data_IF_585202754290
#
_entry.id   IF_585202754290
#
_cell.length_a   1.000
_cell.length_b   1.000
_cell.length_c   1.000
_cell.angle_alpha   90.00
_cell.angle_beta   90.00
_cell.angle_gamma   90.00
#
_symmetry.space_group_name_H-M   'P 1'
#
loop_
_entity.id
_entity.type
_entity.pdbx_description
1 polymer ?
#
# COMPACT_ATOMS: atom_id res chain seq x y z
N UNK A 1 -16.91 2.96 -4.00
CA UNK A 1 -16.58 2.57 -2.67
C UNK A 1 -17.04 3.44 -1.81
N UNK A 2 -18.44 4.08 -1.75
CA UNK A 2 -18.84 5.27 -1.24
C UNK A 2 -19.46 4.93 0.09
N UNK A 3 -19.94 3.47 0.27
CA UNK A 3 -21.23 3.07 1.38
C UNK A 3 -20.29 2.43 3.06
N UNK A 4 -19.39 2.46 3.57
CA UNK A 4 -19.05 1.94 4.81
C UNK A 4 -18.22 2.96 5.36
N UNK A 5 -18.79 3.08 6.70
CA UNK A 5 -18.27 4.08 7.55
C UNK A 5 -17.34 3.28 8.34
N UNK A 6 -15.51 3.70 8.57
CA UNK A 6 -14.63 3.16 8.63
C UNK A 6 -13.73 3.38 8.00
N UNK A 7 -12.37 1.97 8.30
CA UNK A 7 -11.30 2.39 7.73
C UNK A 7 -11.33 0.97 6.50
N UNK A 8 -10.95 1.86 5.69
CA UNK A 8 -10.66 1.09 4.02
C UNK A 8 -9.71 0.40 4.02
N UNK A 9 -9.71 -1.17 3.21
CA UNK A 9 -8.00 -1.36 2.84
C UNK A 9 -8.93 -2.48 1.81
N UNK A 10 -7.93 -2.22 0.57
CA UNK A 10 -8.34 -3.14 -0.20
C UNK A 10 -7.52 -4.22 -0.39
N UNK A 11 -7.11 -5.55 -0.62
CA UNK A 11 -5.97 -6.73 -0.59
C UNK A 11 -6.57 -6.85 -2.31
N UNK A 12 -5.11 -6.47 -2.70
CA UNK A 12 -5.20 -7.56 -4.51
C UNK A 12 -4.40 -8.33 -4.39
N UNK A 13 -5.06 -9.71 -5.38
CA UNK A 13 -4.19 -11.04 -5.57
C UNK A 13 -4.29 -10.73 -6.99
N UNK A 14 -2.54 -10.56 -7.58
CA UNK A 14 -2.65 -10.68 -9.26
C UNK A 14 -0.92 -10.44 -9.53
N UNK A 15 -0.58 -10.98 -10.57
CA UNK A 15 0.65 -11.52 -11.04
C UNK A 15 1.53 -10.06 -10.91
N UNK A 16 0.68 -8.87 -10.60
CA UNK A 16 1.28 -7.70 -10.72
C UNK A 16 1.70 -6.96 -12.62
N UNK A 17 1.41 -7.64 -13.22
CA UNK A 17 1.43 -7.26 -15.14
C UNK A 17 -0.15 -6.59 -15.32
N UNK A 18 0.49 -5.55 -15.48
CA UNK A 18 -0.41 -4.75 -16.14
C UNK A 18 -0.07 -4.32 -17.90
N UNK A 19 -1.53 -4.46 -18.00
CA UNK A 19 -1.69 -5.05 -19.55
C UNK A 19 -2.59 -4.14 -20.56
N UNK A 20 -3.50 -3.90 -19.96
CA UNK A 20 -4.40 -3.13 -20.62
C UNK A 20 -5.20 -1.82 -19.84
N UNK A 21 -4.12 -1.30 -18.59
CA UNK A 21 -5.27 -0.47 -18.26
C UNK A 21 -4.89 1.00 -18.88
N UNK A 22 -5.83 1.92 -18.64
CA UNK A 22 -6.16 3.32 -19.06
C UNK A 22 -5.88 4.37 -17.55
N UNK A 23 -5.16 3.54 -16.87
CA UNK A 23 -4.87 4.61 -16.18
C UNK A 23 -3.39 4.61 -15.36
N UNK A 24 -2.62 5.61 -14.71
CA UNK A 24 -0.94 4.98 -14.77
C UNK A 24 -1.16 4.66 -12.78
N UNK A 25 -0.24 3.92 -12.56
CA UNK A 25 0.36 3.99 -10.98
C UNK A 25 -0.09 4.76 -9.60
N UNK A 26 0.33 5.99 -10.49
CA UNK A 26 0.69 7.44 -9.94
C UNK A 26 -0.83 7.98 -9.70
N UNK A 27 -1.87 7.31 -10.61
CA UNK A 27 -3.84 7.86 -10.16
C UNK A 27 -4.22 6.49 -9.18
N UNK A 28 -4.23 5.70 -9.56
CA UNK A 28 -4.21 4.44 -8.58
C UNK A 28 -3.91 5.15 -7.17
N UNK A 29 -2.20 5.37 -6.78
CA UNK A 29 -1.53 5.73 -5.49
C UNK A 29 -2.88 6.92 -5.10
N UNK A 30 -3.11 8.12 -6.14
CA UNK A 30 -3.66 9.61 -5.51
C UNK A 30 -5.05 9.14 -5.25
N UNK A 31 -5.86 8.44 -6.18
CA UNK A 31 -7.17 7.88 -5.48
C UNK A 31 -7.46 7.39 -4.18
N UNK A 32 -6.48 6.23 -3.81
CA UNK A 32 -6.08 5.27 -2.58
C UNK A 32 -5.71 6.11 -1.63
N UNK A 33 -4.85 7.17 -1.46
CA UNK A 33 -4.45 8.34 -0.94
C UNK A 33 -5.53 9.34 -0.25
N UNK A 34 -6.66 9.50 -1.54
CA UNK A 34 -7.79 10.91 -1.50
C UNK A 34 -8.66 10.17 -0.46
N UNK A 35 -9.09 8.35 -1.00
CA UNK A 35 -9.77 8.21 -0.25
C UNK A 35 -9.59 6.84 0.95
N UNK A 36 -8.87 7.47 1.51
CA UNK A 36 -7.83 6.86 2.59
C UNK A 36 -7.68 5.30 2.79
N UNK A 37 -7.36 4.66 1.58
CA UNK A 37 -7.66 2.87 1.71
C UNK A 37 -6.24 2.73 1.34
N UNK A 38 -6.06 1.57 2.50
CA UNK A 38 -4.86 1.05 2.19
C UNK A 38 -4.39 -0.14 1.70
N UNK A 39 -3.51 -0.46 0.97
CA UNK A 39 -3.48 -1.25 -0.14
C UNK A 39 -2.73 -2.49 0.18
N UNK A 40 -2.73 -3.54 0.28
CA UNK A 40 -2.14 -4.76 0.81
C UNK A 40 -2.32 -5.36 -0.76
N UNK A 41 -1.20 -5.96 -1.18
CA UNK A 41 -0.88 -6.75 -2.44
C UNK A 41 0.02 -7.99 -2.09
N UNK A 42 -0.78 -8.97 -2.51
CA UNK A 42 -0.14 -10.94 -3.14
C UNK A 42 0.10 -10.84 -4.31
N UNK A 43 1.37 -10.89 -4.20
CA UNK A 43 1.70 -11.71 -6.31
C UNK A 43 1.64 -12.85 -6.11
N UNK A 44 1.25 -13.37 -6.74
CA UNK A 44 1.28 -14.80 -7.44
C UNK A 44 2.29 -15.25 -8.32
N UNK A 45 3.42 -13.89 -8.32
CA UNK A 45 4.38 -14.38 -9.66
C UNK A 45 5.30 -15.31 -9.03
N UNK A 46 5.76 -15.26 -8.16
CA UNK A 46 6.80 -15.90 -6.71
C UNK A 46 6.56 -17.65 -6.95
N UNK A 47 4.93 -18.13 -7.66
CA UNK A 47 4.69 -19.34 -7.66
C UNK A 47 4.69 -19.70 -8.93
N UNK A 48 5.09 -18.79 -9.75
CA UNK A 48 5.17 -19.02 -11.55
C UNK A 48 6.51 -18.82 -11.61
N UNK A 49 7.27 -17.96 -11.38
CA UNK A 49 8.95 -17.56 -11.83
C UNK A 49 9.73 -18.34 -11.53
N UNK A 50 9.80 -19.35 -12.47
CA UNK A 50 11.56 -20.11 -13.02
C UNK A 50 12.42 -19.82 -11.88
N UNK A 51 12.27 -21.02 -11.32
CA UNK A 51 13.70 -21.46 -10.27
C UNK A 51 14.75 -21.10 -11.87
N UNK A 52 15.62 -20.21 -11.44
CA UNK A 52 16.88 -20.06 -11.56
C UNK A 52 17.85 -20.59 -10.62
N UNK A 53 18.50 -21.90 -11.10
CA UNK A 53 19.30 -22.97 -9.87
C UNK A 53 20.65 -21.58 -9.76
N UNK A 54 20.34 -21.87 -8.13
CA UNK A 54 21.15 -20.52 -7.04
C UNK A 54 20.49 -19.26 -7.16
N UNK A 55 19.70 -19.27 -7.22
CA UNK A 55 19.00 -17.73 -6.67
C UNK A 55 17.43 -18.41 -6.08
N UNK A 56 17.07 -17.95 -4.53
CA UNK A 56 16.10 -18.13 -4.04
C UNK A 56 14.88 -17.56 -4.42
N UNK A 57 14.08 -18.48 -4.90
CA UNK A 57 12.69 -17.77 -5.19
C UNK A 57 12.42 -16.19 -4.55
N UNK A 58 12.49 -15.01 -5.01
CA UNK A 58 11.73 -14.22 -4.27
C UNK A 58 12.91 -13.00 -3.97
N UNK A 59 14.26 -13.46 -4.33
CA UNK A 59 15.42 -12.38 -4.33
C UNK A 59 15.66 -11.51 -5.29
N UNK A 60 15.13 -11.65 -6.33
CA UNK A 60 15.25 -10.42 -7.77
C UNK A 60 14.22 -10.05 -7.74
N UNK A 61 13.48 -8.93 -7.07
CA UNK A 61 12.17 -8.15 -7.58
C UNK A 61 12.35 -7.45 -8.69
N UNK A 62 11.80 -7.74 -9.79
CA UNK A 62 11.72 -6.85 -10.80
C UNK A 62 10.54 -5.85 -11.17
N UNK A 63 10.54 -5.05 -12.49
CA UNK A 63 9.76 -3.81 -12.34
C UNK A 63 8.63 -4.37 -11.61
N UNK A 64 7.51 -5.25 -12.13
CA UNK A 64 6.59 -5.40 -11.64
C UNK A 64 6.25 -5.67 -10.18
N UNK A 65 7.13 -6.20 -9.66
CA UNK A 65 7.22 -6.41 -7.75
C UNK A 65 7.38 -5.06 -7.26
N UNK A 66 8.41 -4.26 -7.72
CA UNK A 66 8.87 -2.66 -7.05
C UNK A 66 7.39 -2.13 -7.67
N UNK A 67 6.66 -2.47 -8.73
CA UNK A 67 4.66 -1.24 -8.75
C UNK A 67 4.46 -1.77 -7.53
N UNK A 68 3.83 -3.08 -7.65
CA UNK A 68 3.08 -3.73 -5.83
C UNK A 68 3.66 -3.13 -5.00
N UNK A 69 4.68 -2.92 -4.62
CA UNK A 69 5.87 -2.72 -3.50
C UNK A 69 5.09 -1.22 -3.27
N UNK A 70 5.61 -0.38 -4.45
CA UNK A 70 5.60 1.34 -4.16
C UNK A 70 3.50 1.55 -4.36
N UNK A 71 3.06 0.60 -5.17
CA UNK A 71 1.24 0.87 -4.37
C UNK A 71 1.25 0.41 -3.18
N UNK A 72 1.38 -0.39 -2.47
CA UNK A 72 1.14 -0.46 -1.15
C UNK A 72 2.24 0.60 -0.18
N UNK A 73 3.39 0.42 0.05
CA UNK A 73 3.92 1.17 0.47
C UNK A 73 3.73 2.90 0.72
N UNK A 74 3.09 3.47 -0.23
CA UNK A 74 2.21 4.95 -0.59
C UNK A 74 1.18 5.16 0.20
N UNK A 75 0.77 4.02 0.22
CA UNK A 75 -0.83 4.12 0.87
C UNK A 75 -0.57 3.34 2.55
N UNK A 76 0.80 3.29 2.74
CA UNK A 76 0.53 2.42 4.33
C UNK A 76 0.21 1.18 4.06
N UNK A 77 0.02 0.18 3.43
CA UNK A 77 0.06 -0.86 3.44
C UNK A 77 1.48 -1.83 2.80
N UNK A 78 1.65 -3.14 2.61
CA UNK A 78 2.68 -4.18 2.36
C UNK A 78 1.86 -4.87 1.23
N UNK A 79 3.08 -5.29 0.44
CA UNK A 79 3.35 -6.21 -0.73
C UNK A 79 3.69 -7.80 -0.11
N UNK A 80 3.21 -8.80 -0.51
CA UNK A 80 3.77 -10.20 0.01
C UNK A 80 4.00 -10.69 -1.21
N UNK A 81 5.03 -11.43 -1.68
CA UNK A 81 5.76 -11.96 -2.79
C UNK A 81 5.47 -13.98 -2.47
N UNK A 82 4.36 -14.44 -2.78
CA UNK A 82 4.53 -15.93 -2.41
C UNK A 82 4.70 -16.70 -3.02
N UNK A 83 5.37 -17.93 -2.99
CA UNK A 83 5.63 -18.91 -4.02
C UNK A 83 5.03 -20.06 -3.69
N UNK A 84 3.97 -20.42 -3.00
CA UNK A 84 3.78 -21.44 -2.43
C UNK A 84 2.19 -21.07 -1.77
N UNK A 85 1.18 -22.11 -1.73
CA UNK A 85 -0.26 -21.83 -0.60
C UNK A 85 0.38 -21.85 0.56
N UNK A 86 0.63 -22.57 1.25
CA UNK A 86 1.19 -21.84 2.62
C UNK A 86 1.72 -20.58 3.04
N UNK A 87 2.72 -20.14 2.04
CA UNK A 87 2.74 -18.50 1.98
C UNK A 87 1.59 -17.62 1.62
N UNK A 88 0.65 -17.90 1.19
CA UNK A 88 -0.34 -17.09 1.06
C UNK A 88 -1.67 -16.99 2.18
N UNK A 89 -1.40 -18.57 2.58
CA UNK A 89 -2.28 -18.23 4.03
C UNK A 89 -1.41 -17.64 5.39
N UNK A 90 -0.35 -17.87 5.57
CA UNK A 90 0.41 -16.55 6.24
C UNK A 90 0.26 -14.97 5.98
N UNK A 91 0.42 -14.88 4.68
CA UNK A 91 0.24 -13.30 4.25
C UNK A 91 -1.23 -13.09 4.47
N UNK A 92 -2.35 -13.52 4.49
CA UNK A 92 -3.92 -13.32 4.91
C UNK A 92 -3.37 -13.21 5.86
N UNK A 93 -2.85 -13.94 7.05
CA UNK A 93 -2.67 -13.87 8.48
C UNK A 93 -2.48 -12.62 8.87
N UNK A 94 -0.84 -12.37 8.16
CA UNK A 94 -0.35 -10.96 9.05
C UNK A 94 -1.14 -9.98 8.18
N UNK A 95 -1.97 -9.41 7.37
CA UNK A 95 -2.71 -9.02 6.74
C UNK A 95 -3.88 -8.26 7.87
N UNK A 96 -4.20 -9.61 8.11
CA UNK A 96 -5.40 -9.54 9.25
C UNK A 96 -4.97 -8.77 10.58
N UNK A 97 -3.42 -8.98 11.10
CA UNK A 97 -3.06 -8.82 12.13
C UNK A 97 -2.66 -7.54 12.21
N UNK A 98 -2.29 -6.86 10.95
CA UNK A 98 -2.23 -5.61 10.64
C UNK A 98 -2.93 -4.19 10.59
N UNK A 99 -4.55 -5.12 10.03
CA UNK A 99 -5.64 -4.12 10.38
C UNK A 99 -5.94 -4.15 11.26
N UNK A 100 -6.03 -5.38 12.41
CA UNK A 100 -6.83 -5.54 13.48
C UNK A 100 -5.99 -3.82 14.92
N UNK A 101 -4.63 -3.86 13.98
CA UNK A 101 -3.30 -3.04 15.09
C UNK A 101 -3.06 -1.80 14.39
N UNK A 102 -4.12 -1.42 13.69
CA UNK A 102 -3.83 0.11 13.15
C UNK A 102 -4.46 1.27 14.05
N UNK A 103 -3.36 2.52 14.58
CA UNK A 103 -3.81 3.33 15.21
C UNK A 103 -4.48 4.64 13.66
N UNK A 104 -4.92 5.56 14.51
CA UNK A 104 -5.38 6.46 13.86
C UNK A 104 -4.55 7.48 14.48
N UNK A 105 -3.75 8.45 13.74
CA UNK A 105 -3.56 9.81 14.26
C UNK A 105 -3.97 11.09 12.88
N UNK A 106 -4.83 11.87 13.76
CA UNK A 106 -5.42 13.25 12.89
C UNK A 106 -3.82 14.32 13.57
N UNK A 107 -3.87 15.04 12.84
CA UNK A 107 -3.39 16.32 12.66
C UNK A 107 -3.70 17.16 11.58
N UNK A 108 -3.78 18.33 11.88
CA UNK A 108 -4.28 20.28 11.59
C UNK A 108 -3.10 20.37 10.76
N UNK A 109 -2.90 20.56 9.52
CA UNK A 109 -1.34 21.05 8.67
C UNK A 109 -1.46 22.62 9.55
N UNK A 110 -0.59 23.03 8.95
CA UNK A 110 -0.31 24.86 9.70
C UNK A 110 -0.32 25.83 7.84
N UNK A 111 0.14 24.98 7.10
CA UNK A 111 -0.54 25.00 5.86
C UNK A 111 -1.86 24.78 5.10
N UNK A 112 -2.37 25.79 5.06
CA UNK A 112 -4.09 26.04 4.65
C UNK A 112 -4.28 25.80 3.06
N UNK A 113 -3.80 26.00 2.27
CA UNK A 113 -3.43 26.19 0.68
C UNK A 113 -3.97 24.73 0.10
N UNK A 114 -4.60 24.47 -0.48
CA UNK A 114 -5.16 23.62 -1.27
C UNK A 114 -4.59 23.53 -2.59
N UNK A 115 -3.31 24.03 -3.01
CA UNK A 115 -2.90 24.33 -4.22
C UNK A 115 -2.10 23.15 -4.98
N UNK A 116 -3.01 21.73 -4.70
CA UNK A 116 -2.26 20.33 -4.84
C UNK A 116 -1.02 19.94 -5.06
N UNK A 117 -0.30 20.89 -3.87
CA UNK A 117 1.33 20.32 -3.96
C UNK A 117 1.15 18.98 -2.67
N UNK A 118 2.23 18.07 -3.50
CA UNK A 118 2.49 17.25 -2.57
C UNK A 118 3.21 17.60 -0.71
N UNK A 119 2.21 16.91 -0.12
CA UNK A 119 3.16 16.83 1.20
C UNK A 119 3.19 15.84 1.74
N UNK A 120 4.52 15.70 2.25
CA UNK A 120 4.89 14.82 3.08
C UNK A 120 4.71 14.51 4.42
N UNK A 121 4.30 12.96 5.31
CA UNK A 121 3.94 13.05 6.24
C UNK A 121 4.81 12.08 6.47
N UNK A 122 5.65 12.48 7.75
CA UNK A 122 6.50 11.83 8.50
C UNK A 122 6.50 11.23 9.84
N UNK A 123 6.31 10.58 10.24
CA UNK A 123 6.04 9.74 11.50
C UNK A 123 6.93 8.96 12.20
N UNK A 124 7.24 9.40 13.55
CA UNK A 124 8.68 9.18 14.17
C UNK A 124 7.65 8.24 15.11
N UNK A 125 8.81 7.28 15.63
CA UNK A 125 8.19 7.06 17.07
C UNK A 125 9.06 7.69 18.28
N UNK A 126 9.25 7.73 19.33
CA UNK A 126 9.71 8.25 20.62
C UNK A 126 11.15 7.37 21.12
N UNK A 127 11.85 7.69 22.06
CA UNK A 127 12.95 6.91 22.77
C UNK A 127 12.54 5.01 23.10
N UNK A 128 12.61 4.57 23.03
CA UNK A 128 12.56 3.37 23.50
C UNK A 128 11.87 2.25 22.95
N UNK A 129 11.19 2.48 21.26
CA UNK A 129 10.63 1.94 20.55
C UNK A 129 11.34 1.24 19.33
N UNK A 130 12.64 0.94 19.49
CA UNK A 130 13.67 0.20 18.36
C UNK A 130 13.01 -0.63 17.62
N UNK A 131 12.64 -1.50 18.65
CA UNK A 131 11.63 -2.91 18.09
C UNK A 131 10.48 -3.07 17.64
N UNK A 132 10.26 -1.49 17.05
CA UNK A 132 8.51 -1.49 16.45
C UNK A 132 8.79 -1.18 15.26
N UNK A 133 8.27 -2.07 14.02
CA UNK A 133 8.30 -1.40 12.80
C UNK A 133 6.96 -0.26 12.47
N UNK A 134 7.03 0.53 12.30
CA UNK A 134 6.06 1.73 12.01
C UNK A 134 6.19 1.83 10.52
N UNK A 135 4.51 1.71 10.18
CA UNK A 135 4.15 2.02 8.84
C UNK A 135 2.98 3.32 8.47
N UNK A 136 2.87 3.99 7.91
CA UNK A 136 2.60 4.75 7.58
C UNK A 136 2.50 5.13 6.09
N UNK A 137 0.91 6.31 5.83
CA UNK A 137 1.22 6.94 4.25
C UNK A 137 2.18 8.06 4.45
N UNK A 138 3.15 7.98 3.03
CA UNK A 138 3.98 8.89 2.84
C UNK A 138 3.72 10.55 2.72
N UNK A 139 2.27 10.56 2.35
CA UNK A 139 1.82 12.02 1.80
C UNK A 139 1.06 11.76 1.49
N UNK A 140 0.30 13.13 1.03
CA UNK A 140 -0.87 13.16 0.55
C UNK A 140 -0.54 14.58 -0.97
N UNK A 141 -1.80 14.48 -1.43
CA UNK A 141 -1.56 15.57 -2.68
C UNK A 141 -2.82 16.56 -1.62
N UNK A 142 -2.38 17.88 -2.07
CA UNK A 142 -3.31 19.40 -0.84
C UNK A 142 -4.27 19.73 -2.17
N UNK A 143 -5.55 18.78 -2.46
CA UNK A 143 -6.52 19.23 -3.17
C UNK A 143 -7.53 19.50 -2.29
N UNK A 144 -8.35 20.35 -2.67
CA UNK A 144 -9.92 20.37 -2.28
C UNK A 144 -10.51 19.36 -2.34
N UNK A 145 -11.24 18.93 -1.02
CA UNK A 145 -12.27 17.22 -1.44
C UNK A 145 -13.16 17.70 -2.78
N UNK A 146 -13.20 17.99 -3.81
CA UNK A 146 -14.42 18.30 -4.79
C UNK A 146 -14.58 17.08 -5.22
N UNK A 147 -14.78 16.17 -4.81
CA UNK A 147 -15.65 14.91 -5.22
C UNK A 147 -17.03 15.04 -4.76
N UNK A 148 -17.78 16.14 -5.79
CA UNK A 148 -18.89 16.51 -5.45
C UNK A 148 -20.48 15.15 -6.07
N UNK A 149 -20.79 15.33 -5.14
CA UNK A 149 -21.97 13.91 -5.65
C UNK A 149 -22.91 14.16 -6.67
N UNK A 150 -22.52 13.45 -7.79
CA UNK A 150 -24.01 14.04 -8.93
C UNK A 150 -24.58 13.23 -8.79
#
# INVERSE_FOLDING_TARGET
MRSAQGRRALVVITDGEDTYSRADINDAIDIAQRTETTLFAISTKAGLSSAVPGVESGQVKDRVDKDLDRLCEETGGMAFFTGDMLSLERSFSKIAKELRSQYLITYRPTNDRYDGSYRRVDVKLGNGHENLKLRTKRGYKAVADSVAPK
#
